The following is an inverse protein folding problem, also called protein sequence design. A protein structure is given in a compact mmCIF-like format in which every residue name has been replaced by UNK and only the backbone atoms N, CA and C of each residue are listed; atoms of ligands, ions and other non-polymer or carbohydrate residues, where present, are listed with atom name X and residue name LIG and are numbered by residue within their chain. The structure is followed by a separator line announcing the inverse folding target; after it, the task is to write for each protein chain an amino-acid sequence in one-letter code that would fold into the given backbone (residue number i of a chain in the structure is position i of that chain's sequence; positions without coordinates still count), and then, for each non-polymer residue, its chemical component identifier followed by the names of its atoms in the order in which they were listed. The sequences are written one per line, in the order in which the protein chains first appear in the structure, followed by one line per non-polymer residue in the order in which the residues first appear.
data_IF_816932324354
#
_entry.id   IF_816932324354
#
_cell.length_a   1.000
_cell.length_b   1.000
_cell.length_c   1.000
_cell.angle_alpha   90.00
_cell.angle_beta   90.00
_cell.angle_gamma   90.00
#
_symmetry.space_group_name_H-M   'P 1'
#
loop_
_entity.id
_entity.type
_entity.pdbx_description
1 polymer ?
#
# COMPACT_ATOMS: atom_id res chain seq x y z
N UNK A 1 -9.57 -27.47 6.36
CA UNK A 1 -8.96 -27.30 7.14
C UNK A 1 -7.12 -26.25 6.67
N UNK A 2 -7.38 -26.44 5.62
CA UNK A 2 -5.79 -25.80 4.84
C UNK A 2 -5.62 -24.33 4.56
N UNK A 3 -6.61 -23.35 4.77
CA UNK A 3 -6.81 -22.12 4.47
C UNK A 3 -6.13 -21.39 5.58
N UNK A 4 -6.59 -21.72 6.68
CA UNK A 4 -5.96 -20.85 8.36
C UNK A 4 -4.83 -20.45 8.07
N UNK A 5 -3.84 -21.82 7.82
CA UNK A 5 -2.21 -22.03 8.10
C UNK A 5 -1.56 -20.75 7.21
N UNK A 6 -1.77 -20.42 5.78
CA UNK A 6 -1.50 -19.70 5.10
C UNK A 6 -1.42 -18.18 5.23
N UNK A 7 -2.67 -17.88 5.63
CA UNK A 7 -3.04 -16.50 6.27
C UNK A 7 -2.38 -16.17 7.43
N UNK A 8 -1.90 -17.32 8.44
CA UNK A 8 -1.32 -17.21 9.47
C UNK A 8 0.14 -17.00 9.17
N UNK A 9 0.85 -17.82 8.22
CA UNK A 9 1.96 -17.54 7.82
C UNK A 9 2.55 -16.18 7.02
N UNK A 10 1.58 -15.30 5.85
CA UNK A 10 1.98 -14.52 6.02
C UNK A 10 1.91 -13.11 6.59
N UNK A 11 0.54 -13.41 7.72
CA UNK A 11 1.29 -11.98 8.91
C UNK A 11 2.27 -12.45 9.28
N UNK A 12 2.58 -13.55 9.59
CA UNK A 12 4.35 -14.00 10.76
C UNK A 12 5.38 -13.59 9.85
N UNK A 13 5.07 -13.73 8.56
CA UNK A 13 6.41 -13.53 7.72
C UNK A 13 6.66 -11.97 7.80
N UNK A 14 5.60 -11.20 6.96
CA UNK A 14 5.05 -9.70 7.15
C UNK A 14 5.84 -9.16 8.35
N UNK A 15 5.72 -9.60 9.72
CA UNK A 15 5.68 -8.74 11.17
C UNK A 15 7.27 -9.56 11.18
N UNK A 16 8.07 -10.87 10.86
CA UNK A 16 8.99 -10.93 10.90
C UNK A 16 9.85 -10.28 9.98
N UNK A 17 9.58 -9.76 8.98
CA UNK A 17 10.13 -9.06 8.13
C UNK A 17 10.49 -7.37 8.60
N UNK A 18 9.16 -7.16 8.74
CA UNK A 18 9.55 -5.63 9.64
C UNK A 18 9.88 -5.76 10.98
N UNK A 19 10.23 -6.69 11.96
CA UNK A 19 10.57 -6.66 13.24
C UNK A 19 12.19 -6.71 13.16
N UNK A 20 12.89 -7.90 12.01
CA UNK A 20 13.76 -7.88 11.99
C UNK A 20 15.33 -7.14 11.59
N UNK A 21 14.27 -6.51 10.73
CA UNK A 21 15.19 -5.21 10.11
C UNK A 21 16.20 -5.88 8.97
N UNK A 22 15.31 -7.11 8.24
CA UNK A 22 15.63 -7.45 7.01
C UNK A 22 15.16 -7.08 6.02
N UNK A 23 14.02 -6.39 6.22
CA UNK A 23 13.57 -5.73 4.43
C UNK A 23 13.84 -4.24 5.08
N UNK A 24 14.71 -3.82 3.67
CA UNK A 24 15.31 -2.21 4.01
C UNK A 24 13.56 -1.48 3.49
N UNK A 25 12.59 -1.77 4.48
CA UNK A 25 11.92 -0.81 4.30
C UNK A 25 11.62 0.98 5.53
N UNK A 26 11.25 1.82 4.76
CA UNK A 26 11.93 3.21 5.32
C UNK A 26 10.11 3.73 5.67
N UNK A 27 9.90 3.97 6.64
CA UNK A 27 8.95 4.12 7.13
C UNK A 27 8.27 5.49 6.73
N UNK A 28 7.12 5.84 6.17
CA UNK A 28 6.61 6.57 5.11
C UNK A 28 6.78 8.32 5.93
N UNK A 29 7.57 9.02 5.36
CA UNK A 29 7.83 10.30 6.40
C UNK A 29 7.39 11.52 5.24
N UNK A 30 7.05 11.57 4.06
CA UNK A 30 6.66 12.43 3.48
C UNK A 30 5.32 13.55 3.86
N UNK A 31 4.80 14.52 3.47
CA UNK A 31 3.96 15.14 3.60
C UNK A 31 2.75 14.05 2.69
N UNK A 32 1.61 14.41 3.95
CA UNK A 32 0.28 13.66 3.04
C UNK A 32 -0.92 14.61 3.42
N UNK A 33 -1.59 14.80 1.84
CA UNK A 33 -2.84 15.93 1.91
C UNK A 33 -3.99 15.39 2.76
N UNK A 34 -4.42 14.60 2.16
CA UNK A 34 -5.31 13.54 2.95
C UNK A 34 -5.31 12.33 3.70
N UNK A 35 -6.05 12.59 4.75
CA UNK A 35 -6.20 10.73 5.26
C UNK A 35 -7.33 10.92 5.73
N UNK A 36 -7.91 9.23 5.80
CA UNK A 36 -9.25 9.36 6.03
C UNK A 36 -8.86 7.32 6.98
N UNK A 37 -9.68 7.40 7.97
CA UNK A 37 -9.11 6.27 8.59
C UNK A 37 -10.65 5.21 9.35
N UNK A 38 -11.50 5.68 8.12
CA UNK A 38 -13.16 4.38 8.67
C UNK A 38 -13.41 4.32 7.31
N UNK A 39 -12.83 3.44 6.99
CA UNK A 39 -12.69 2.68 5.41
C UNK A 39 -14.23 2.17 5.22
N UNK A 40 -14.69 1.69 5.57
CA UNK A 40 -15.89 0.81 5.79
C UNK A 40 -17.42 1.97 6.04
N UNK A 41 -17.59 2.92 6.18
CA UNK A 41 -18.62 3.74 6.85
C UNK A 41 -19.03 4.63 5.36
N UNK A 42 -20.17 4.09 4.56
CA UNK A 42 -20.38 4.73 2.96
C UNK A 42 -20.49 6.05 2.70
N UNK A 43 -21.26 6.93 3.81
CA UNK A 43 -21.44 8.00 4.33
C UNK A 43 -20.32 9.12 4.47
N UNK A 44 -19.27 8.62 5.49
CA UNK A 44 -18.11 9.24 5.18
C UNK A 44 -17.15 8.61 4.25
N UNK A 45 -17.22 7.78 3.52
CA UNK A 45 -16.25 7.72 2.11
C UNK A 45 -16.86 8.66 1.39
N UNK A 46 -17.92 8.70 0.95
CA UNK A 46 -18.42 9.76 -0.08
C UNK A 46 -18.56 10.90 0.59
N UNK A 47 -18.57 11.53 1.77
CA UNK A 47 -18.39 12.84 1.91
C UNK A 47 -16.52 13.01 1.62
N UNK A 48 -15.38 12.18 1.87
CA UNK A 48 -14.11 12.24 1.80
C UNK A 48 -13.90 12.38 -0.03
N UNK A 49 -14.39 11.71 -0.45
CA UNK A 49 -14.34 11.87 -1.85
C UNK A 49 -14.53 12.54 -2.80
N UNK A 50 -15.33 13.48 -2.17
CA UNK A 50 -16.90 14.78 -2.40
C UNK A 50 -15.27 15.73 -3.15
N UNK A 51 -14.58 16.18 -2.55
CA UNK A 51 -13.42 16.88 -3.08
C UNK A 51 -12.70 16.48 -3.98
N UNK A 52 -12.49 15.53 -3.71
CA UNK A 52 -11.71 14.88 -5.00
C UNK A 52 -12.08 14.16 -6.01
N UNK A 53 -13.51 14.59 -6.55
CA UNK A 53 -14.17 13.87 -7.46
C UNK A 53 -13.14 14.35 -9.03
N UNK A 54 -13.12 12.78 -10.14
CA UNK A 54 -12.46 12.75 -10.80
C UNK A 54 -10.84 13.34 -10.89
N UNK A 55 -10.23 13.60 -9.86
CA UNK A 55 -8.73 13.53 -8.92
C UNK A 55 -8.17 11.90 -9.21
N UNK A 56 -6.70 12.14 -9.40
CA UNK A 56 -5.52 10.84 -9.21
C UNK A 56 -4.69 11.29 -8.78
N UNK A 57 -3.56 10.61 -8.80
CA UNK A 57 -2.64 11.07 -8.55
C UNK A 57 -2.19 9.27 -7.53
N UNK A 58 -1.32 9.53 -6.75
CA UNK A 58 -0.51 8.82 -5.60
C UNK A 58 -1.27 8.43 -4.17
N UNK A 59 -1.26 7.25 -3.66
CA UNK A 59 -2.29 7.14 -2.62
C UNK A 59 -1.32 5.83 -2.04
N UNK A 60 -1.57 5.88 -0.32
CA UNK A 60 -0.99 4.70 0.67
C UNK A 60 -2.74 4.16 1.33
N UNK A 61 -2.23 2.74 1.52
CA UNK A 61 -2.52 2.45 2.67
C UNK A 61 -1.98 1.99 3.46
N UNK A 62 -1.54 2.47 5.03
CA UNK A 62 -1.21 2.10 6.01
C UNK A 62 -1.99 1.05 6.94
N UNK A 63 -1.17 0.02 7.02
CA UNK A 63 -1.35 -0.66 8.58
C UNK A 63 -0.99 -0.04 9.90
N UNK A 64 -2.56 0.13 10.63
CA UNK A 64 -2.77 1.15 11.81
C UNK A 64 -1.57 0.99 13.44
N UNK A 65 -1.40 -0.56 13.31
CA UNK A 65 -0.59 -0.87 14.08
C UNK A 65 0.75 -1.27 13.79
N UNK A 66 1.30 -0.71 12.84
CA UNK A 66 2.98 -0.81 12.59
C UNK A 66 2.65 0.12 11.33
N UNK A 67 3.48 1.34 10.98
CA UNK A 67 3.71 2.52 10.21
C UNK A 67 4.41 1.90 9.56
N UNK A 68 5.42 0.79 9.43
CA UNK A 68 5.98 0.41 8.37
C UNK A 68 5.49 -0.67 7.37
N UNK A 69 4.48 -1.23 7.71
CA UNK A 69 3.57 -1.87 6.87
C UNK A 69 2.76 -1.24 6.19
N UNK A 70 3.08 -0.90 4.98
CA UNK A 70 2.09 -0.54 3.96
C UNK A 70 2.47 -0.67 2.69
N UNK A 71 1.20 -0.27 1.74
CA UNK A 71 1.01 -0.04 0.21
C UNK A 71 0.77 1.10 -0.47
N UNK A 72 1.77 1.22 -1.51
CA UNK A 72 1.78 2.58 -1.87
C UNK A 72 0.72 2.03 -3.55
N UNK A 73 -0.14 3.10 -4.36
CA UNK A 73 -0.50 2.62 -5.44
C UNK A 73 -1.07 4.08 -5.97
N UNK A 74 -1.20 4.09 -7.66
CA UNK A 74 -1.53 5.21 -8.36
C UNK A 74 -2.56 5.07 -8.66
N UNK A 75 -3.69 5.88 -9.21
CA UNK A 75 -4.69 6.20 -9.99
C UNK A 75 -4.84 7.23 -10.77
N UNK A 76 -6.37 7.41 -11.73
CA UNK A 76 -6.97 8.30 -12.36
C UNK A 76 -7.82 8.73 -11.42
N UNK A 77 -8.22 8.12 -10.60
CA UNK A 77 -9.61 8.42 -9.54
C UNK A 77 -9.34 7.71 -8.35
N UNK A 78 -9.44 8.59 -7.65
CA UNK A 78 -9.28 7.78 -5.92
C UNK A 78 -10.69 7.43 -5.72
N UNK A 79 -11.17 7.61 -5.99
CA UNK A 79 -12.99 6.96 -5.44
C UNK A 79 -13.15 5.73 -5.63
N UNK A 80 -12.95 5.77 -7.24
CA UNK A 80 -13.14 4.25 -7.90
C UNK A 80 -11.97 3.21 -8.17
N UNK A 81 -11.02 3.63 -7.36
CA UNK A 81 -9.48 3.09 -7.31
C UNK A 81 -10.02 2.09 -5.83
N UNK A 82 -10.22 2.99 -4.66
CA UNK A 82 -10.17 2.98 -3.03
C UNK A 82 -11.78 1.62 -3.39
N UNK A 83 -12.85 1.94 -3.83
CA UNK A 83 -13.74 0.96 -3.83
C UNK A 83 -13.59 -0.37 -5.10
N UNK A 84 -12.72 -0.13 -5.69
CA UNK A 84 -12.10 -1.54 -6.54
C UNK A 84 -11.52 -2.15 -5.18
N UNK A 85 -10.36 -1.53 -4.75
CA UNK A 85 -9.27 -2.67 -3.66
C UNK A 85 -10.63 -2.92 -2.80
N UNK A 86 -11.40 -2.38 -1.85
CA UNK A 86 -12.68 -2.97 -0.70
C UNK A 86 -13.00 -4.09 -1.43
N UNK A 87 -13.74 -4.09 -2.73
CA UNK A 87 -14.45 -5.31 -3.55
C UNK A 87 -13.50 -6.33 -4.27
N UNK A 88 -12.38 -6.10 -4.29
CA UNK A 88 -11.04 -7.13 -5.07
C UNK A 88 -10.93 -8.20 -4.29
N UNK A 89 -10.86 -9.43 -5.14
CA UNK A 89 -10.23 -10.75 -4.71
C UNK A 89 -8.80 -11.15 -5.19
N UNK A 90 -8.19 -9.93 -5.51
CA UNK A 90 -6.68 -10.23 -5.93
C UNK A 90 -6.41 -11.35 -5.05
N UNK A 91 -4.94 -11.73 -5.40
CA UNK A 91 -4.28 -12.79 -4.75
C UNK A 91 -3.17 -11.71 -4.91
N UNK A 92 -2.91 -10.70 -4.94
CA UNK A 92 -1.68 -10.40 -4.52
C UNK A 92 -1.49 -10.01 -2.70
N UNK A 93 -0.06 -9.30 -2.05
CA UNK A 93 0.10 -9.30 -0.94
C UNK A 93 -0.79 -8.62 0.04
N UNK A 94 -0.39 -7.50 -1.02
CA UNK A 94 -1.80 -6.31 -0.29
C UNK A 94 -2.96 -7.00 0.32
N UNK A 95 -3.46 -6.93 -0.64
CA UNK A 95 -5.08 -7.75 -0.71
C UNK A 95 -5.38 -9.29 0.07
N UNK A 96 -4.10 -10.34 0.20
CA UNK A 96 -4.10 -11.24 0.40
C UNK A 96 -4.20 -10.49 2.17
N UNK A 97 -3.35 -9.52 2.78
CA UNK A 97 -3.22 -9.16 4.13
C UNK A 97 -4.07 -8.08 4.48
N UNK A 98 -4.71 -7.33 3.94
CA UNK A 98 -5.68 -6.79 4.30
C UNK A 98 -7.18 -8.11 4.18
N UNK A 99 -7.05 -8.46 3.85
CA UNK A 99 -8.35 -9.57 3.57
C UNK A 99 -8.55 -10.20 4.97
N UNK A 100 -7.24 -10.45 5.18
CA UNK A 100 -7.04 -11.74 6.28
C UNK A 100 -6.76 -10.60 7.96
N UNK A 101 -6.65 -9.37 7.81
CA UNK A 101 -6.49 -8.55 9.10
C UNK A 101 -7.71 -7.73 9.17
N UNK A 102 -8.62 -7.58 8.40
CA UNK A 102 -9.38 -6.66 8.29
C UNK A 102 -9.52 -5.00 7.53
N UNK A 103 -9.97 -4.58 6.27
CA UNK A 103 -9.76 -3.35 5.70
C UNK A 103 -10.09 -2.35 7.19
N UNK A 104 -10.71 -2.22 8.10
CA UNK A 104 -10.97 -1.57 9.51
C UNK A 104 -9.34 -1.35 10.27
N UNK A 105 -8.64 -1.99 9.72
CA UNK A 105 -7.05 -2.06 10.47
C UNK A 105 -6.29 -1.18 9.79
N UNK A 106 -6.34 -0.59 8.92
CA UNK A 106 -6.08 0.35 7.76
C UNK A 106 -6.15 1.68 7.63
N UNK A 107 -5.67 2.59 7.66
CA UNK A 107 -6.19 3.87 6.72
C UNK A 107 -5.44 4.24 5.53
N UNK A 108 -6.51 5.16 4.90
CA UNK A 108 -6.14 5.32 3.13
C UNK A 108 -5.66 6.52 3.48
N UNK A 109 -4.47 6.91 2.79
CA UNK A 109 -4.26 8.34 2.38
C UNK A 109 -3.88 8.57 0.85
N UNK A 110 -3.90 10.23 0.44
CA UNK A 110 -3.61 10.70 -0.74
C UNK A 110 -2.13 11.64 -0.46
N UNK A 111 -0.98 11.05 -0.86
CA UNK A 111 0.25 11.68 -0.79
C UNK A 111 0.72 12.63 -1.69
N UNK A 112 -0.19 12.63 -2.76
CA UNK A 112 0.44 13.35 -3.93
C UNK A 112 -0.82 12.87 -5.21
N UNK A 113 -1.31 14.70 -5.61
CA UNK A 113 -2.36 14.84 -6.66
C UNK A 113 -1.83 14.97 -7.91
N UNK A 114 -1.75 14.20 -8.79
CA UNK A 114 -0.56 14.20 -10.00
C UNK A 114 -1.67 14.01 -11.11
N UNK A 115 -0.90 14.88 -12.53
CA UNK A 115 -1.27 14.38 -13.84
C UNK A 115 -1.11 13.05 -14.19
N UNK A 116 -1.76 12.19 -15.24
CA UNK A 116 -1.75 11.12 -15.42
C UNK A 116 -0.53 10.84 -15.90
N UNK A 117 0.09 11.76 -16.66
CA UNK A 117 1.21 11.64 -17.45
C UNK A 117 2.57 11.64 -16.54
N UNK A 118 2.48 11.89 -15.72
CA UNK A 118 3.33 12.04 -14.50
C UNK A 118 3.17 10.58 -13.55
N UNK A 119 1.90 10.15 -13.13
CA UNK A 119 1.69 9.07 -12.05
C UNK A 119 2.55 7.63 -12.37
N UNK A 120 3.36 7.57 -13.45
CA UNK A 120 3.68 6.12 -13.38
C UNK A 120 5.32 6.85 -12.48
N UNK A 121 5.79 7.48 -12.93
CA UNK A 121 7.19 8.39 -12.31
C UNK A 121 6.80 8.28 -11.25
N UNK A 122 5.79 9.23 -10.88
CA UNK A 122 5.85 10.04 -8.63
C UNK A 122 5.42 8.16 -8.56
N UNK A 123 4.88 6.95 -8.87
CA UNK A 123 4.72 5.81 -7.84
C UNK A 123 5.88 5.55 -8.32
N UNK A 124 6.74 5.07 -8.96
CA UNK A 124 7.96 4.74 -9.18
C UNK A 124 9.39 5.49 -7.81
N UNK A 125 9.07 7.07 -7.75
CA UNK A 125 9.83 6.92 -7.05
C UNK A 125 9.17 7.20 -5.56
N UNK A 126 8.19 6.60 -5.46
CA UNK A 126 7.74 6.37 -3.87
C UNK A 126 8.17 5.16 -3.86
N UNK A 127 8.01 4.04 -4.82
CA UNK A 127 8.37 2.51 -4.17
C UNK A 127 9.76 2.45 -3.93
N UNK A 128 10.90 3.18 -4.84
CA UNK A 128 12.22 3.35 -4.30
C UNK A 128 12.72 3.70 -3.32
N UNK A 129 12.18 4.79 -2.76
CA UNK A 129 12.74 5.28 -1.76
C UNK A 129 11.76 4.73 -0.56
N UNK A 130 10.67 4.15 -0.58
CA UNK A 130 10.17 3.45 0.65
C UNK A 130 10.21 2.05 0.57
N UNK A 131 10.34 1.57 -0.63
CA UNK A 131 10.54 0.00 -0.31
C UNK A 131 9.46 -0.46 -0.31
N UNK A 132 8.12 -0.10 -0.19
CA UNK A 132 6.77 -0.60 0.57
C UNK A 132 6.62 -2.37 0.99
N UNK A 133 6.22 -2.90 1.83
CA UNK A 133 6.22 -4.32 2.57
C UNK A 133 5.24 -5.18 1.69
N UNK A 134 3.94 -4.27 1.47
CA UNK A 134 3.17 -4.76 0.49
C UNK A 134 2.91 -4.71 -0.45
N UNK A 135 3.59 -3.64 -1.45
CA UNK A 135 3.94 -3.93 -2.79
C UNK A 135 4.57 -5.16 -3.18
N UNK A 136 5.95 -5.36 -2.64
CA UNK A 136 6.72 -6.52 -3.16
C UNK A 136 6.42 -7.40 -3.17
N UNK A 137 6.35 -8.65 -3.62
CA UNK A 137 6.25 -9.73 -3.95
C UNK A 137 7.76 -10.34 -3.69
N UNK A 138 8.34 -10.79 -2.21
CA UNK A 138 9.29 -11.62 -1.93
C UNK A 138 9.42 -12.80 -3.01
N UNK A 139 9.41 -12.86 -3.94
CA UNK A 139 10.43 -13.75 -4.62
C UNK A 139 11.29 -13.65 -4.77
N UNK A 140 12.03 -14.87 -4.50
CA UNK A 140 13.53 -15.21 -4.06
C UNK A 140 14.37 -14.57 -4.87
N UNK A 141 14.55 -13.47 -6.18
CA UNK A 141 15.13 -12.98 -6.65
C UNK A 141 15.83 -11.74 -5.64
N UNK A 142 15.98 -10.95 -4.32
CA UNK A 142 17.23 -10.66 -4.12
C UNK A 142 18.87 -10.85 -4.72
N UNK A 143 19.03 -11.37 -5.92
CA UNK A 143 19.90 -11.41 -6.84
C UNK A 143 19.81 -9.99 -8.21
N UNK A 144 18.64 -9.38 -7.88
CA UNK A 144 18.57 -8.48 -9.26
C UNK A 144 18.39 -7.08 -8.65
N UNK A 145 18.13 -6.78 -7.47
CA UNK A 145 18.61 -5.28 -6.67
C UNK A 145 19.94 -5.39 -6.71
N UNK A 146 20.65 -6.18 -6.15
CA UNK A 146 21.87 -5.68 -6.32
C UNK A 146 23.06 -5.60 -7.17
N UNK A 147 22.46 -5.76 -8.50
CA UNK A 147 22.94 -4.58 -9.80
C UNK A 147 22.94 -2.98 -10.27
N UNK A 148 22.39 -2.13 -9.24
CA UNK A 148 22.10 -0.89 -9.44
C UNK A 148 22.51 -0.49 -8.55
N UNK A 149 23.23 -0.69 -7.29
CA UNK A 149 24.65 -0.25 -6.66
C UNK A 149 25.60 -0.57 -7.32
N UNK A 150 26.07 -0.58 -8.07
CA UNK A 150 27.11 -1.06 -9.15
C UNK A 150 27.58 0.07 -10.43
N UNK A 151 26.06 0.76 -10.37
CA UNK A 151 26.75 1.65 -11.20
C UNK A 151 26.38 3.18 -10.40
N UNK A 152 27.45 3.50 -9.65
CA UNK A 152 28.57 4.69 -9.13
C UNK A 152 29.06 4.45 -8.52
#
# INVERSE_FOLDING_TARGET
MLWLNYTIILFYEIKKLASAGKAPVIEFSDDVLFTFTNLLNPSVILSFFRSLKGKGGIYIFRYKKDPKVFYIGRTKDFHKRFKDHLSSNLKDRFHKFANSIGWDQFEFSIIEICDLSIQQDREDFYLQKYLPLLNTIFKSNFSEIQSYDSLY
#
